data_IF_265188448025
#
_entry.id   IF_265188448025
#
_cell.length_a   1.000
_cell.length_b   1.000
_cell.length_c   1.000
_cell.angle_alpha   90.00
_cell.angle_beta   90.00
_cell.angle_gamma   90.00
#
_symmetry.space_group_name_H-M   'P 1'
#
loop_
_entity.id
_entity.type
_entity.pdbx_description
1 polymer ?
#
# COMPACT_ATOMS: atom_id res chain seq x y z
N UNK A 1 -18.32 -10.85 -24.02
CA UNK A 1 -17.59 -11.92 -23.32
C UNK A 1 -16.93 -13.01 -24.41
N UNK A 2 -15.56 -12.07 -24.92
CA UNK A 2 -14.70 -12.27 -25.90
C UNK A 2 -13.44 -12.56 -25.90
N UNK A 3 -13.11 -12.66 -24.58
CA UNK A 3 -11.57 -12.05 -24.09
C UNK A 3 -11.59 -14.17 -23.45
N UNK A 4 -12.66 -14.03 -22.40
CA UNK A 4 -12.13 -15.23 -22.01
C UNK A 4 -12.57 -16.25 -22.42
N UNK A 5 -12.60 -16.58 -23.98
CA UNK A 5 -13.32 -17.86 -24.13
C UNK A 5 -11.93 -17.93 -25.59
N UNK A 6 -10.87 -17.13 -25.88
CA UNK A 6 -9.71 -17.42 -26.46
C UNK A 6 -8.94 -18.45 -26.18
N UNK A 7 -8.09 -19.14 -27.35
CA UNK A 7 -7.72 -20.08 -26.88
C UNK A 7 -5.57 -19.68 -26.91
N UNK A 8 -4.89 -20.39 -26.79
CA UNK A 8 -3.78 -19.89 -26.82
C UNK A 8 -2.75 -19.19 -27.70
N UNK A 9 -3.49 -20.13 -29.11
CA UNK A 9 -2.92 -19.46 -30.71
C UNK A 9 -3.38 -17.78 -30.39
N UNK A 10 -4.53 -17.42 -30.13
CA UNK A 10 -5.04 -16.11 -30.30
C UNK A 10 -4.52 -15.34 -29.74
N UNK A 11 -3.58 -15.23 -29.14
CA UNK A 11 -2.59 -14.59 -27.95
C UNK A 11 -1.85 -13.53 -28.79
N UNK A 12 -1.34 -13.93 -29.27
CA UNK A 12 -0.58 -13.54 -30.87
C UNK A 12 -1.25 -11.97 -31.15
N UNK A 13 -2.67 -12.44 -31.67
CA UNK A 13 -3.27 -11.27 -32.17
C UNK A 13 -3.75 -10.28 -30.87
N UNK A 14 -4.43 -11.15 -29.91
CA UNK A 14 -4.72 -9.83 -28.97
C UNK A 14 -3.98 -8.94 -28.73
N UNK A 15 -2.29 -9.32 -28.21
CA UNK A 15 -1.00 -8.82 -27.97
C UNK A 15 -1.15 -7.69 -29.67
N UNK A 16 -1.35 -8.10 -30.64
CA UNK A 16 -1.32 -7.31 -31.97
C UNK A 16 -2.24 -6.06 -31.43
N UNK A 17 -3.60 -6.38 -31.17
CA UNK A 17 -4.47 -5.52 -31.06
C UNK A 17 -3.95 -4.14 -29.97
N UNK A 18 -3.82 -4.90 -28.70
CA UNK A 18 -3.72 -4.08 -27.45
C UNK A 18 -2.02 -3.06 -28.03
N UNK A 19 -1.13 -3.49 -28.52
CA UNK A 19 0.02 -2.98 -29.15
C UNK A 19 -0.64 -1.77 -29.95
N UNK A 20 -1.71 -2.26 -30.87
CA UNK A 20 -2.48 -1.11 -31.97
C UNK A 20 -2.99 0.58 -31.28
N UNK A 21 -3.75 -0.07 -30.14
CA UNK A 21 -4.43 0.56 -29.82
C UNK A 21 -4.12 0.96 -28.19
N UNK A 22 -2.80 1.04 -27.92
CA UNK A 22 -1.84 1.49 -26.75
C UNK A 22 -1.22 2.62 -27.93
N UNK A 23 -0.90 2.03 -28.62
CA UNK A 23 0.03 3.24 -30.06
C UNK A 23 -1.25 4.24 -30.43
N UNK A 24 -2.00 4.18 -30.94
CA UNK A 24 -3.06 5.32 -31.18
C UNK A 24 -3.49 6.06 -30.06
N UNK A 25 -3.86 5.57 -28.93
CA UNK A 25 -3.66 6.18 -27.23
C UNK A 25 -3.08 6.56 -26.89
N UNK A 26 -1.90 6.18 -26.35
CA UNK A 26 -0.82 5.94 -25.48
C UNK A 26 0.33 6.97 -26.07
N UNK A 27 0.44 6.26 -26.93
CA UNK A 27 2.04 6.33 -27.79
C UNK A 27 3.36 5.32 -27.30
N UNK A 28 4.07 5.67 -27.16
CA UNK A 28 5.11 4.50 -26.94
C UNK A 28 6.03 5.49 -25.64
N UNK A 29 5.91 6.31 -24.86
CA UNK A 29 6.29 6.80 -23.79
C UNK A 29 5.95 5.96 -23.07
N UNK A 30 6.68 5.46 -21.90
CA UNK A 30 6.48 5.02 -20.43
C UNK A 30 6.80 5.69 -19.53
N UNK A 31 5.84 6.09 -18.71
CA UNK A 31 5.58 7.17 -17.52
C UNK A 31 5.88 6.18 -16.27
N UNK A 32 6.36 6.95 -15.20
CA UNK A 32 6.33 5.98 -13.69
C UNK A 32 6.16 6.56 -13.08
N UNK A 33 5.84 6.55 -11.50
CA UNK A 33 5.85 7.87 -10.40
C UNK A 33 6.98 6.89 -9.33
N UNK A 34 7.94 7.57 -8.99
CA UNK A 34 9.41 7.31 -8.07
C UNK A 34 8.45 7.32 -6.83
N UNK A 35 8.50 5.96 -6.38
CA UNK A 35 7.95 5.84 -4.61
C UNK A 35 8.70 5.08 -3.65
N UNK A 36 8.67 5.55 -2.73
CA UNK A 36 8.60 4.42 -1.38
C UNK A 36 7.95 3.48 -0.94
N UNK A 37 8.22 2.51 -0.31
CA UNK A 37 6.95 1.58 0.30
C UNK A 37 7.15 1.44 1.91
N UNK A 38 5.80 2.08 2.30
CA UNK A 38 6.18 1.81 3.74
C UNK A 38 5.12 1.14 4.29
N UNK A 39 5.32 -0.15 4.40
CA UNK A 39 4.83 -1.04 5.55
C UNK A 39 3.96 -0.69 6.38
N UNK A 40 3.10 0.09 6.66
CA UNK A 40 2.75 0.78 8.07
C UNK A 40 2.36 -0.34 9.36
N UNK A 41 1.70 -1.53 8.79
CA UNK A 41 1.67 -3.03 9.46
C UNK A 41 1.57 -3.98 8.94
N UNK A 42 2.07 -5.23 8.65
CA UNK A 42 1.99 -6.21 8.27
C UNK A 42 0.95 -7.17 8.75
N UNK A 43 0.64 -6.65 9.96
CA UNK A 43 -0.67 -7.61 10.66
C UNK A 43 -2.00 -7.20 9.61
N UNK A 44 -2.75 -8.72 9.63
CA UNK A 44 -4.45 -8.09 8.89
C UNK A 44 -5.20 -9.66 9.70
N UNK A 45 -6.32 -8.69 9.71
CA UNK A 45 -7.40 -9.42 10.09
C UNK A 45 -7.66 -10.71 8.89
N UNK A 46 -7.88 -10.45 7.88
CA UNK A 46 -7.90 -11.49 6.81
C UNK A 46 -7.31 -12.37 6.43
N UNK A 47 -7.52 -13.83 5.60
CA UNK A 47 -6.46 -14.94 5.67
C UNK A 47 -6.32 -15.04 4.30
N UNK A 48 -6.08 -14.19 3.26
CA UNK A 48 -5.75 -14.54 2.20
C UNK A 48 -4.97 -15.59 1.57
N UNK A 49 -5.01 -16.86 1.15
CA UNK A 49 -4.29 -18.01 0.53
C UNK A 49 -2.79 -17.65 0.17
N UNK A 50 -2.90 -16.47 -0.88
CA UNK A 50 -2.05 -15.95 -1.48
C UNK A 50 -1.15 -14.79 -0.93
N UNK A 51 -1.45 -14.33 0.17
CA UNK A 51 -0.99 -12.89 0.64
C UNK A 51 0.74 -13.55 1.45
N UNK A 52 1.74 -13.48 1.20
CA UNK A 52 2.67 -13.36 1.52
C UNK A 52 3.20 -12.71 2.46
N UNK A 53 2.74 -11.27 2.57
CA UNK A 53 2.66 -9.82 3.83
C UNK A 53 2.16 -9.91 4.65
N UNK A 54 1.29 -11.36 5.15
CA UNK A 54 0.62 -10.86 6.31
C UNK A 54 1.44 -11.91 7.61
N UNK A 55 2.11 -10.95 8.13
CA UNK A 55 2.33 -11.71 9.83
C UNK A 55 1.53 -12.03 10.99
N UNK A 56 1.71 -12.66 11.84
CA UNK A 56 1.04 -12.63 12.96
C UNK A 56 1.80 -11.73 14.17
N UNK A 57 0.93 -11.76 15.42
CA UNK A 57 1.75 -10.69 16.78
C UNK A 57 2.93 -11.47 17.07
N UNK A 58 3.02 -13.15 16.97
CA UNK A 58 4.03 -14.10 17.41
C UNK A 58 5.57 -13.58 16.65
N UNK A 59 5.05 -13.54 15.49
CA UNK A 59 6.24 -13.19 14.06
C UNK A 59 7.17 -11.85 13.94
N UNK A 60 6.14 -11.21 14.23
CA UNK A 60 6.24 -9.64 14.03
C UNK A 60 6.06 -8.61 15.62
N UNK A 61 6.86 -8.61 16.34
CA UNK A 61 6.36 -8.27 17.42
C UNK A 61 6.86 -6.56 17.84
N UNK A 62 7.19 -6.09 16.73
CA UNK A 62 7.38 -4.60 16.32
C UNK A 62 5.62 -4.04 16.28
N UNK A 63 4.44 -5.17 15.03
CA UNK A 63 3.28 -4.71 15.47
C UNK A 63 2.72 -3.89 14.06
N UNK A 64 3.73 -2.42 13.99
CA UNK A 64 3.62 -1.48 13.05
C UNK A 64 4.94 -0.84 13.29
N UNK A 65 5.11 0.10 12.11
CA UNK A 65 6.14 0.86 12.13
C UNK A 65 6.08 2.18 13.27
N UNK A 66 6.99 2.48 13.68
CA UNK A 66 6.80 3.52 14.86
C UNK A 66 7.22 5.20 13.08
N UNK A 67 6.46 6.23 14.14
CA UNK A 67 6.97 7.35 13.31
C UNK A 67 8.22 7.64 13.07
N UNK A 68 9.65 7.27 13.54
CA UNK A 68 11.32 6.97 13.45
C UNK A 68 11.20 6.54 12.30
N UNK A 69 10.79 5.66 12.38
CA UNK A 69 11.00 4.03 10.87
C UNK A 69 10.43 4.39 9.86
N UNK A 70 8.96 5.32 9.66
CA UNK A 70 8.46 5.42 8.47
C UNK A 70 9.34 6.61 7.99
N UNK A 71 9.80 7.75 9.19
CA UNK A 71 10.11 8.92 8.54
C UNK A 71 11.83 8.71 7.74
N UNK A 72 12.13 7.20 8.49
CA UNK A 72 13.37 6.88 8.20
C UNK A 72 13.79 6.93 7.02
N UNK A 73 12.78 5.54 6.26
CA UNK A 73 12.06 5.29 4.78
C UNK A 73 11.66 6.43 3.78
N UNK A 74 11.10 7.29 4.33
CA UNK A 74 10.62 8.46 3.79
C UNK A 74 11.64 9.55 3.51
N UNK A 75 12.45 9.95 4.13
CA UNK A 75 13.60 10.71 4.18
C UNK A 75 15.05 9.89 3.03
N UNK A 76 15.41 8.52 2.88
CA UNK A 76 16.32 7.37 1.98
C UNK A 76 15.27 7.84 0.41
N UNK A 77 13.95 7.73 0.58
CA UNK A 77 13.00 8.27 -0.74
C UNK A 77 13.29 9.15 -1.36
N UNK A 78 12.98 10.70 -0.44
CA UNK A 78 13.53 12.08 -1.03
C UNK A 78 14.85 12.13 -1.74
N UNK A 79 16.22 11.82 -0.99
CA UNK A 79 17.29 11.68 -1.26
C UNK A 79 17.62 10.91 -2.35
N UNK A 80 16.77 9.80 -2.85
CA UNK A 80 16.72 8.87 -3.89
C UNK A 80 15.75 9.53 -5.35
N UNK A 81 15.28 10.76 -4.90
CA UNK A 81 14.68 11.33 -5.96
C UNK A 81 12.96 10.73 -5.97
N UNK A 82 12.72 10.12 -4.89
CA UNK A 82 11.51 9.31 -5.14
C UNK A 82 10.29 10.65 -4.99
N UNK A 83 8.81 10.92 -5.45
CA UNK A 83 7.86 11.75 -5.25
C UNK A 83 6.87 11.18 -4.26
N UNK A 84 6.70 9.91 -3.98
CA UNK A 84 5.34 9.50 -3.19
C UNK A 84 5.77 8.61 -2.15
N UNK A 85 5.46 9.05 -1.38
CA UNK A 85 5.45 7.30 -0.09
C UNK A 85 3.96 6.65 -0.04
N UNK A 86 4.22 5.64 -0.34
CA UNK A 86 2.79 4.67 -0.60
C UNK A 86 2.81 3.96 0.53
N UNK A 87 2.22 3.83 1.90
CA UNK A 87 1.65 3.51 2.72
C UNK A 87 1.13 2.37 2.40
N UNK A 88 1.17 1.02 2.82
CA UNK A 88 0.59 -0.42 2.80
C UNK A 88 0.55 -0.81 4.22
N UNK A 89 -1.09 -1.25 4.67
CA UNK A 89 -1.21 -1.89 5.80
C UNK A 89 -2.38 -3.22 5.31
N UNK A 90 -2.32 -4.12 6.50
CA UNK A 90 -3.49 -4.91 6.30
C UNK A 90 -4.39 -4.45 7.00
N UNK A 91 -5.39 -5.00 6.80
CA UNK A 91 -7.05 -4.75 7.18
C UNK A 91 -7.36 -5.00 8.34
N UNK A 92 -7.59 -3.56 9.21
CA UNK A 92 -8.15 -3.74 10.44
C UNK A 92 -7.45 -4.63 11.71
N UNK A 93 -6.43 -5.04 11.55
CA UNK A 93 -6.05 -5.52 12.60
C UNK A 93 -6.10 -5.95 13.98
N UNK A 94 -6.46 -4.76 14.33
CA UNK A 94 -7.11 -4.33 15.47
C UNK A 94 -8.58 -5.00 15.80
N UNK A 95 -8.98 -5.60 15.02
CA UNK A 95 -10.35 -5.89 15.35
C UNK A 95 -10.03 -7.83 15.63
N UNK A 96 -9.11 -8.04 15.02
CA UNK A 96 -8.68 -9.75 15.51
C UNK A 96 -7.74 -10.03 16.31
N UNK A 97 -6.60 -8.84 16.68
CA UNK A 97 -5.10 -9.13 17.82
C UNK A 97 -5.44 -7.73 18.44
N UNK A 98 -5.25 -8.96 19.76
CA UNK A 98 -5.27 -7.63 21.17
C UNK A 98 -4.34 -6.61 21.42
N UNK A 99 -2.99 -7.13 20.74
CA UNK A 99 -1.79 -6.62 21.08
C UNK A 99 -1.86 -5.26 19.45
N UNK A 100 -2.43 -5.34 18.52
CA UNK A 100 -2.64 -4.23 17.95
C UNK A 100 -3.55 -3.37 18.47
N UNK A 101 -4.35 -3.43 18.84
CA UNK A 101 -5.82 -2.69 19.73
C UNK A 101 -4.99 -1.98 20.68
N UNK A 102 -4.04 -2.89 21.88
CA UNK A 102 -3.18 -2.05 23.18
C UNK A 102 -2.18 -1.74 22.55
N UNK A 103 -1.40 -1.98 21.17
CA UNK A 103 -0.39 -1.01 20.54
C UNK A 103 -1.06 0.78 20.42
N UNK A 104 -2.24 0.31 19.62
CA UNK A 104 -3.10 1.91 18.65
C UNK A 104 -3.79 2.33 19.96
N UNK A 105 -3.84 2.07 20.90
CA UNK A 105 -4.43 2.61 22.25
C UNK A 105 -3.64 2.91 23.28
N UNK A 106 -2.63 2.49 23.35
CA UNK A 106 -1.35 3.20 24.36
C UNK A 106 -0.85 4.24 23.63
N UNK A 107 -0.65 4.43 22.23
CA UNK A 107 -0.43 6.15 21.35
C UNK A 107 -1.52 6.91 20.92
N UNK A 108 -2.95 6.52 21.79
CA UNK A 108 -3.88 7.54 21.47
C UNK A 108 -4.70 7.21 20.45
N UNK A 109 -4.94 5.83 19.32
CA UNK A 109 -5.14 5.87 17.90
C UNK A 109 -6.15 5.03 18.51
N UNK A 110 -7.39 5.21 17.85
CA UNK A 110 -8.67 4.36 17.65
C UNK A 110 -9.06 3.05 16.73
N UNK A 111 -8.08 3.75 15.66
CA UNK A 111 -8.00 2.45 14.56
C UNK A 111 -6.14 2.49 13.91
N UNK A 112 -6.42 1.86 12.78
CA UNK A 112 -5.02 1.49 12.18
C UNK A 112 -4.99 2.62 11.48
N UNK A 113 -6.20 3.50 10.58
CA UNK A 113 -6.88 4.30 9.87
C UNK A 113 -5.87 6.04 10.60
N UNK A 114 -6.64 6.00 12.10
CA UNK A 114 -6.13 6.96 12.66
C UNK A 114 -4.74 7.23 12.56
N UNK A 115 -3.78 5.98 13.12
CA UNK A 115 -2.55 6.17 13.28
C UNK A 115 -1.72 6.26 11.35
N UNK A 116 -3.00 5.70 10.86
CA UNK A 116 -2.06 5.81 9.20
C UNK A 116 -2.51 7.27 8.72
N UNK A 117 -3.33 8.13 9.31
CA UNK A 117 -3.66 9.45 8.99
C UNK A 117 -2.60 10.31 9.83
N UNK A 118 -1.63 9.64 11.19
CA UNK A 118 -0.63 11.21 12.01
C UNK A 118 0.27 10.53 11.04
N UNK A 119 0.92 9.59 10.68
CA UNK A 119 2.19 8.89 9.82
C UNK A 119 2.26 9.76 8.25
N UNK A 120 1.23 9.48 7.69
CA UNK A 120 0.80 10.77 6.51
C UNK A 120 1.00 12.01 6.76
N UNK A 121 0.34 12.50 7.57
CA UNK A 121 0.65 13.99 7.84
C UNK A 121 1.92 14.42 8.39
N UNK A 122 2.85 13.47 8.82
CA UNK A 122 4.35 13.23 9.30
C UNK A 122 4.65 13.46 8.14
N UNK A 123 4.78 12.76 7.09
CA UNK A 123 5.41 12.60 5.58
C UNK A 123 5.40 13.48 4.84
N UNK A 124 4.20 14.28 5.11
CA UNK A 124 3.69 15.52 4.61
C UNK A 124 4.95 16.50 5.35
N UNK A 125 4.57 16.84 6.58
CA UNK A 125 5.67 17.87 7.14
C UNK A 125 6.81 17.59 7.01
N UNK A 126 7.43 16.85 7.01
CA UNK A 126 8.75 16.47 7.17
C UNK A 126 9.78 15.99 5.97
N UNK A 127 8.98 15.93 4.70
CA UNK A 127 9.72 15.33 3.54
C UNK A 127 8.43 16.20 2.28
N UNK A 128 9.52 16.03 0.70
CA UNK A 128 9.14 16.65 0.30
C UNK A 128 8.01 15.38 -0.73
N UNK A 129 7.61 14.60 -0.05
CA UNK A 129 7.36 13.36 -0.72
C UNK A 129 5.61 13.20 -0.21
N UNK A 130 4.41 13.14 -1.53
CA UNK A 130 3.60 12.97 -1.13
C UNK A 130 2.80 11.68 -0.80
N UNK A 131 2.10 11.57 0.46
CA UNK A 131 1.43 10.63 0.72
C UNK A 131 0.72 9.67 -0.65
N UNK A 132 0.69 8.40 -0.90
CA UNK A 132 0.08 7.43 -1.42
C UNK A 132 -0.47 6.65 -0.55
N UNK A 133 -2.10 6.39 0.07
CA UNK A 133 -2.40 5.74 0.49
C UNK A 133 -3.35 4.38 -0.07
N UNK A 134 -3.26 3.41 0.55
CA UNK A 134 -3.44 1.94 0.37
C UNK A 134 -4.36 1.04 2.01
N UNK A 135 -5.80 2.04 2.30
CA UNK A 135 -6.11 2.07 3.23
C UNK A 135 -7.20 0.60 3.73
N UNK A 136 -6.77 -0.29 3.00
CA UNK A 136 -8.23 -1.05 2.43
C UNK A 136 -9.67 -0.53 2.81
N UNK A 137 -10.56 -1.34 3.10
CA UNK A 137 -11.90 -1.12 3.19
C UNK A 137 -11.85 -0.08 4.47
N UNK A 138 -12.43 1.60 3.39
CA UNK A 138 -12.87 2.68 4.07
C UNK A 138 -14.20 2.70 4.73
N UNK A 139 -14.77 2.63 5.90
CA UNK A 139 -16.13 3.03 5.69
C UNK A 139 -16.36 4.49 6.21
N UNK A 140 -17.59 5.08 5.04
CA UNK A 140 -17.94 6.48 5.10
C UNK A 140 -18.10 7.07 6.54
N UNK A 141 -17.55 8.71 7.28
CA UNK A 141 -18.46 9.22 7.85
C UNK A 141 -19.85 9.14 7.79
N UNK A 142 -20.62 8.59 8.93
CA UNK A 142 -21.81 8.95 9.48
C UNK A 142 -21.80 10.45 9.48
#
# INVERSE_FOLDING_TARGET
MLLITCLEQDVPALCAAARALRARGKGRVVTFSPKVFIPLTRLCRDACGYCTFRTDPRSDPALYMTPEDVLAVARAGERLGCTEALFTLGERPEQRFPEARRWLAGRGHPSTLSYLREMAGLVLRETALLPHLNPGTMSHPE
#
